data_IF_913503574333
#
_entry.id   IF_913503574333
#
_cell.length_a   1.000
_cell.length_b   1.000
_cell.length_c   1.000
_cell.angle_alpha   90.00
_cell.angle_beta   90.00
_cell.angle_gamma   90.00
#
_symmetry.space_group_name_H-M   'P 1'
#
loop_
_entity.id
_entity.type
_entity.pdbx_description
1 polymer ?
#
# COMPACT_ATOMS: atom_id res chain seq x y z
N UNK A 1 13.99 -21.99 9.58
CA UNK A 1 12.55 -21.07 9.92
C UNK A 1 12.10 -21.56 10.53
N UNK A 2 11.28 -20.75 11.61
CA UNK A 2 10.14 -21.22 12.19
C UNK A 2 9.05 -21.46 11.62
N UNK A 3 8.54 -22.60 12.03
CA UNK A 3 6.92 -23.24 10.73
C UNK A 3 5.90 -21.94 10.48
N UNK A 4 5.66 -21.51 11.26
CA UNK A 4 4.75 -20.03 11.51
C UNK A 4 5.31 -19.15 10.52
N UNK A 5 6.60 -18.73 10.38
CA UNK A 5 7.30 -17.63 9.67
C UNK A 5 7.44 -17.93 8.25
N UNK A 6 7.55 -19.54 7.73
CA UNK A 6 7.35 -20.17 6.16
C UNK A 6 5.93 -19.98 6.14
N UNK A 7 4.91 -19.97 6.64
CA UNK A 7 3.25 -19.99 6.31
C UNK A 7 2.67 -18.84 6.48
N UNK A 8 3.54 -17.91 6.88
CA UNK A 8 3.16 -16.68 6.39
C UNK A 8 3.82 -15.79 5.19
N UNK A 9 4.71 -15.95 5.37
CA UNK A 9 5.60 -15.78 3.60
C UNK A 9 5.01 -16.46 3.11
N UNK A 10 4.53 -18.00 2.59
CA UNK A 10 3.69 -18.62 1.93
C UNK A 10 2.45 -17.57 1.61
N UNK A 11 1.89 -17.42 2.64
CA UNK A 11 0.58 -16.48 2.48
C UNK A 11 0.96 -14.67 1.60
N UNK A 12 1.94 -14.69 2.09
CA UNK A 12 1.98 -13.17 1.26
C UNK A 12 2.63 -13.13 0.21
N UNK A 13 3.65 -14.18 -0.29
CA UNK A 13 3.97 -14.56 -1.56
C UNK A 13 2.50 -14.70 -2.43
N UNK A 14 1.42 -15.88 -1.88
CA UNK A 14 0.44 -16.23 -2.71
C UNK A 14 -0.79 -14.92 -2.58
N UNK A 15 -0.91 -14.14 -1.36
CA UNK A 15 -1.42 -12.98 -1.71
C UNK A 15 -0.98 -12.20 -3.33
N UNK A 16 0.23 -11.83 -3.08
CA UNK A 16 0.85 -10.92 -3.97
C UNK A 16 0.84 -11.98 -5.85
N UNK A 17 1.18 -13.08 -5.85
CA UNK A 17 0.72 -13.78 -6.98
C UNK A 17 -1.07 -13.99 -7.40
N UNK A 18 -1.81 -14.02 -6.43
CA UNK A 18 -3.42 -14.21 -6.74
C UNK A 18 -4.08 -13.15 -6.80
N UNK A 19 -3.20 -11.96 -6.44
CA UNK A 19 -3.52 -9.85 -7.20
C UNK A 19 -3.97 -10.56 -8.65
N UNK A 20 -3.09 -11.00 -9.83
CA UNK A 20 -3.52 -10.68 -10.98
C UNK A 20 -4.71 -10.50 -11.60
N UNK A 21 -5.55 -10.66 -10.85
CA UNK A 21 -7.26 -10.19 -11.63
C UNK A 21 -7.92 -8.82 -11.21
N UNK A 22 -7.63 -7.51 -10.51
CA UNK A 22 -7.52 -6.68 -9.94
C UNK A 22 -7.87 -5.92 -11.54
N UNK A 23 -9.00 -5.12 -11.99
CA UNK A 23 -9.00 -4.39 -13.09
C UNK A 23 -7.95 -3.46 -13.09
N UNK A 24 -7.26 -3.24 -14.54
CA UNK A 24 -6.00 -2.12 -13.65
C UNK A 24 -4.72 -2.17 -13.88
N UNK A 25 -4.09 -3.23 -14.47
CA UNK A 25 -2.72 -3.39 -14.99
C UNK A 25 -2.19 -2.17 -15.29
N UNK A 26 -1.01 -2.05 -14.22
CA UNK A 26 -0.58 -0.34 -14.62
C UNK A 26 0.54 -0.79 -14.46
N UNK A 27 1.41 -1.85 -13.97
CA UNK A 27 3.11 -2.72 -13.93
C UNK A 27 3.13 -3.59 -14.88
N UNK A 28 2.18 -4.48 -15.74
CA UNK A 28 2.65 -4.65 -16.58
C UNK A 28 2.35 -4.08 -17.79
N UNK A 29 1.97 -2.66 -17.76
CA UNK A 29 2.38 -1.75 -18.82
C UNK A 29 3.91 -1.34 -18.95
N UNK A 30 4.29 -1.44 -17.92
CA UNK A 30 6.20 -0.40 -17.34
C UNK A 30 6.49 -2.40 -17.05
N UNK A 31 7.54 -3.20 -18.09
CA UNK A 31 8.39 -3.92 -17.89
C UNK A 31 9.04 -3.67 -16.57
N UNK A 32 9.51 -2.50 -16.37
CA UNK A 32 10.85 -2.20 -15.90
C UNK A 32 10.13 -2.27 -13.92
N UNK A 33 8.90 -1.84 -13.84
CA UNK A 33 8.37 -1.99 -12.57
C UNK A 33 8.15 -3.11 -12.22
N UNK A 34 7.66 -3.69 -13.14
CA UNK A 34 7.07 -5.59 -13.26
C UNK A 34 8.33 -6.19 -12.83
N UNK A 35 9.10 -6.47 -13.09
CA UNK A 35 10.29 -6.87 -13.29
C UNK A 35 10.96 -6.22 -11.95
N UNK A 36 10.89 -5.16 -11.37
CA UNK A 36 11.52 -4.83 -9.84
C UNK A 36 10.15 -5.46 -8.54
N UNK A 37 9.06 -5.26 -9.17
CA UNK A 37 8.65 -5.91 -7.94
C UNK A 37 8.86 -7.61 -8.09
N UNK A 38 8.26 -8.36 -9.13
CA UNK A 38 8.75 -9.73 -9.35
C UNK A 38 10.09 -9.86 -8.66
N UNK A 39 10.81 -9.14 -9.05
CA UNK A 39 12.81 -9.40 -7.99
C UNK A 39 12.67 -9.05 -6.57
N UNK A 40 11.83 -8.10 -6.07
CA UNK A 40 11.56 -7.89 -4.74
C UNK A 40 10.66 -8.69 -3.75
N UNK A 41 9.26 -9.71 -4.20
CA UNK A 41 8.87 -10.28 -3.81
C UNK A 41 9.55 -11.84 -3.62
N UNK A 42 10.43 -12.26 -4.87
CA UNK A 42 11.17 -13.13 -5.05
C UNK A 42 12.52 -13.54 -3.72
N UNK A 43 12.92 -12.08 -3.66
CA UNK A 43 14.06 -11.59 -2.62
C UNK A 43 13.13 -12.01 -1.16
N UNK A 44 11.89 -11.22 -1.09
CA UNK A 44 11.25 -11.93 0.16
C UNK A 44 10.84 -12.83 0.85
N UNK A 45 10.26 -13.75 -0.49
CA UNK A 45 10.54 -15.41 -0.32
C UNK A 45 11.67 -16.02 0.17
N UNK A 46 12.94 -15.80 -0.18
CA UNK A 46 14.08 -16.13 0.05
C UNK A 46 14.51 -16.07 1.71
N UNK A 47 14.40 -14.72 1.82
CA UNK A 47 15.12 -14.33 3.07
C UNK A 47 14.21 -14.20 4.35
N UNK A 48 12.58 -14.31 3.75
CA UNK A 48 11.62 -14.21 5.00
C UNK A 48 11.49 -12.95 5.94
N UNK A 49 11.08 -12.86 6.66
CA UNK A 49 11.10 -12.42 8.08
C UNK A 49 12.07 -12.35 8.83
N UNK A 50 12.82 -11.35 9.49
CA UNK A 50 13.94 -11.37 10.45
C UNK A 50 13.33 -11.48 12.08
N UNK A 51 14.18 -12.07 12.75
CA UNK A 51 14.84 -12.37 14.23
C UNK A 51 15.11 -11.81 14.71
N UNK A 52 14.55 -11.58 16.37
CA UNK A 52 15.50 -10.85 17.35
C UNK A 52 16.64 -11.16 17.13
N UNK A 53 17.25 -12.19 16.92
CA UNK A 53 18.62 -12.73 16.64
C UNK A 53 19.69 -11.55 15.72
N UNK A 54 18.91 -11.16 14.81
CA UNK A 54 19.29 -10.49 13.77
C UNK A 54 20.03 -9.42 14.53
N UNK A 55 21.24 -8.82 13.76
CA UNK A 55 21.66 -7.81 14.43
C UNK A 55 20.92 -6.38 14.30
N UNK A 56 20.65 -6.17 13.05
CA UNK A 56 19.80 -4.82 12.98
C UNK A 56 18.25 -5.04 13.50
N UNK A 57 17.84 -6.03 14.33
CA UNK A 57 16.44 -6.51 14.45
C UNK A 57 16.46 -6.58 16.35
N UNK A 58 17.56 -6.71 16.77
CA UNK A 58 18.10 -6.94 18.01
C UNK A 58 16.80 -5.83 19.36
N UNK A 59 16.69 -4.50 18.62
CA UNK A 59 15.79 -4.10 19.33
C UNK A 59 14.20 -3.35 18.74
N UNK A 60 13.78 -4.15 17.73
CA UNK A 60 12.57 -4.45 17.41
C UNK A 60 12.01 -5.74 17.28
N UNK A 61 10.68 -5.94 17.89
CA UNK A 61 10.40 -7.22 17.38
C UNK A 61 9.19 -7.80 16.37
N UNK A 62 9.85 -8.24 15.30
CA UNK A 62 8.90 -8.40 14.22
C UNK A 62 7.68 -8.95 14.46
N UNK A 63 7.70 -10.53 15.43
CA UNK A 63 6.55 -11.12 15.34
C UNK A 63 5.35 -11.09 15.43
N UNK A 64 4.97 -9.35 15.85
CA UNK A 64 3.63 -8.46 16.63
C UNK A 64 3.09 -8.01 15.31
N UNK A 65 4.07 -7.73 14.22
CA UNK A 65 3.41 -7.65 12.79
C UNK A 65 2.70 -9.00 12.47
N UNK A 66 3.15 -10.29 12.20
CA UNK A 66 3.16 -11.16 11.48
C UNK A 66 1.66 -12.20 12.65
N UNK A 67 1.52 -11.59 13.78
CA UNK A 67 0.44 -12.00 14.75
C UNK A 67 -0.79 -11.66 13.93
N UNK A 68 -0.66 -10.51 13.02
CA UNK A 68 -1.83 -9.57 12.53
C UNK A 68 -2.51 -10.48 10.84
N UNK A 69 -1.26 -11.17 10.40
CA UNK A 69 -1.63 -11.67 8.73
C UNK A 69 -1.69 -13.60 9.63
N UNK A 70 -3.13 -13.80 10.13
CA UNK A 70 -3.34 -14.94 10.41
C UNK A 70 -3.89 -15.73 8.76
N UNK A 71 -4.60 -14.80 8.56
CA UNK A 71 -5.47 -14.90 7.16
C UNK A 71 -5.02 -14.33 5.95
N UNK A 72 -3.89 -14.13 5.74
CA UNK A 72 -3.15 -13.68 4.61
C UNK A 72 -2.94 -11.63 4.47
N UNK A 73 -2.72 -10.91 3.66
CA UNK A 73 -2.65 -9.80 3.61
C UNK A 73 -3.46 -9.38 1.99
N UNK A 74 -4.88 -9.48 2.49
CA UNK A 74 -5.78 -8.83 1.18
C UNK A 74 -5.75 -7.89 1.43
N UNK A 75 -5.76 -6.72 0.11
CA UNK A 75 -5.51 -5.19 -0.16
C UNK A 75 -6.86 -5.02 -0.20
N UNK A 76 -7.34 -4.54 0.69
CA UNK A 76 -8.81 -4.23 0.83
C UNK A 76 -9.36 -3.49 -0.77
N UNK A 77 -10.70 -3.80 -1.10
CA UNK A 77 -10.66 -3.05 -2.44
C UNK A 77 -10.91 -1.59 -2.30
N UNK A 78 -9.60 -1.03 -3.27
CA UNK A 78 -9.67 0.09 -3.27
C UNK A 78 -10.55 0.81 -4.23
N UNK A 79 -11.49 0.74 -4.62
CA UNK A 79 -12.55 1.12 -4.78
C UNK A 79 -12.84 2.39 -3.63
N UNK A 80 -12.15 3.45 -3.70
CA UNK A 80 -12.68 5.02 -3.44
C UNK A 80 -13.80 5.18 -3.92
N UNK A 81 -15.01 4.25 -4.20
CA UNK A 81 -16.60 4.02 -3.98
C UNK A 81 -16.88 5.20 -3.28
N UNK A 82 -16.96 6.44 -3.64
CA UNK A 82 -16.62 7.40 -2.83
C UNK A 82 -17.35 7.31 -1.07
N UNK A 83 -17.81 6.33 -0.79
CA UNK A 83 -19.66 6.70 0.09
C UNK A 83 -19.12 7.29 1.53
N UNK A 84 -20.01 8.15 1.51
CA UNK A 84 -20.42 9.12 3.20
C UNK A 84 -21.41 8.22 3.65
N UNK A 85 -21.86 8.04 4.85
CA UNK A 85 -22.72 8.02 5.47
C UNK A 85 -23.25 9.20 5.54
N UNK A 86 -24.15 9.47 5.15
CA UNK A 86 -24.96 10.77 5.51
C UNK A 86 -26.00 9.96 6.43
N UNK A 87 -26.39 10.28 7.81
CA UNK A 87 -27.09 10.03 8.20
C UNK A 87 -28.09 9.57 8.31
N UNK A 88 -28.67 10.05 7.62
CA UNK A 88 -30.25 9.63 6.57
C UNK A 88 -29.94 9.10 5.32
N UNK A 89 -28.71 9.50 4.38
CA UNK A 89 -28.32 8.67 2.88
C UNK A 89 -27.80 7.15 2.90
N UNK A 90 -28.58 6.37 2.50
CA UNK A 90 -27.43 5.08 2.10
C UNK A 90 -26.23 4.77 0.92
N UNK A 91 -26.41 6.31 0.48
CA UNK A 91 -25.69 6.16 -0.49
C UNK A 91 -24.55 7.16 -1.05
N UNK A 92 -24.49 8.52 0.26
CA UNK A 92 -23.97 9.57 -0.29
C UNK A 92 -22.29 9.24 -0.14
N UNK A 93 -21.31 10.44 -0.27
CA UNK A 93 -20.20 10.07 -0.22
C UNK A 93 -18.80 10.84 0.29
N UNK A 94 -17.83 9.96 1.03
CA UNK A 94 -16.88 9.81 1.78
C UNK A 94 -16.02 10.40 1.31
N UNK A 95 -15.60 11.58 1.50
CA UNK A 95 -14.43 12.21 1.10
C UNK A 95 -13.50 12.23 2.69
N UNK A 96 -12.57 11.55 2.33
CA UNK A 96 -11.39 11.93 3.74
C UNK A 96 -11.30 13.28 4.10
N UNK A 97 -11.85 13.62 5.00
CA UNK A 97 -11.17 15.19 5.56
C UNK A 97 -9.97 14.85 6.10
N UNK A 98 -9.17 15.58 5.00
CA UNK A 98 -7.33 15.29 4.98
C UNK A 98 -6.76 17.10 5.63
N UNK A 99 -7.92 17.69 5.93
CA UNK A 99 -7.80 19.23 6.74
C UNK A 99 -6.71 19.07 7.52
N UNK A 100 -6.39 18.10 8.75
CA UNK A 100 -5.98 17.24 10.11
C UNK A 100 -4.54 17.19 9.44
N UNK A 101 -4.03 16.76 8.20
CA UNK A 101 -3.10 16.33 7.76
C UNK A 101 -2.16 17.21 7.47
N UNK A 102 -2.55 18.12 6.51
CA UNK A 102 -1.66 19.44 6.08
C UNK A 102 -2.24 20.64 6.98
N UNK A 103 -2.86 20.33 8.61
CA UNK A 103 -3.08 21.61 9.36
C UNK A 103 -1.92 22.87 9.60
N UNK A 104 -1.94 23.98 8.99
CA UNK A 104 -0.78 24.67 9.47
C UNK A 104 0.54 24.98 8.57
N UNK A 105 -0.25 24.15 7.14
CA UNK A 105 0.64 24.25 5.88
C UNK A 105 0.28 24.82 4.76
N UNK A 106 1.26 26.26 4.42
CA UNK A 106 0.52 26.69 3.18
C UNK A 106 1.63 25.68 1.93
N UNK A 107 1.24 24.91 0.66
CA UNK A 107 1.76 24.16 0.00
C UNK A 107 0.73 24.35 -1.02
N UNK A 108 1.28 24.85 -2.00
CA UNK A 108 0.75 25.14 -3.69
C UNK A 108 0.97 23.50 -4.11
N UNK A 109 1.67 22.71 -4.10
CA UNK A 109 1.68 21.08 -4.21
C UNK A 109 1.70 20.32 -3.66
N UNK A 110 0.64 19.75 -3.63
CA UNK A 110 0.29 18.45 -2.30
C UNK A 110 0.34 17.52 -3.45
N UNK A 111 0.70 16.43 -3.58
CA UNK A 111 0.36 14.73 -3.58
C UNK A 111 -0.25 13.48 -2.95
N UNK A 112 -1.45 13.26 -3.00
CA UNK A 112 -1.79 12.53 -2.08
C UNK A 112 -2.06 11.08 -2.83
N UNK A 113 -1.32 10.11 -1.47
CA UNK A 113 -1.45 8.87 -2.04
C UNK A 113 -2.58 8.10 -0.91
N UNK A 114 -3.73 7.70 -1.29
CA UNK A 114 -4.87 7.15 -0.65
C UNK A 114 -4.08 5.66 -0.73
N UNK A 115 -3.86 4.77 0.49
CA UNK A 115 -3.77 3.73 0.44
C UNK A 115 -2.86 2.86 -1.06
N UNK A 116 -1.48 3.46 -0.90
CA UNK A 116 -0.84 3.35 -2.24
C UNK A 116 -1.26 3.46 -3.41
N UNK A 117 -2.37 4.54 -3.94
CA UNK A 117 -2.94 4.74 -4.88
C UNK A 117 -2.86 6.19 -4.90
N UNK A 118 -2.49 6.95 -6.00
CA UNK A 118 -2.15 8.15 -6.42
C UNK A 118 -3.83 8.71 -6.46
N UNK A 119 -3.81 9.79 -5.85
CA UNK A 119 -5.22 10.70 -5.55
C UNK A 119 -5.49 12.22 -6.47
N UNK A 120 -5.73 12.04 -7.73
CA UNK A 120 -6.01 13.38 -8.35
C UNK A 120 -6.94 14.82 -7.92
N UNK A 121 -8.27 13.84 -7.59
CA UNK A 121 -8.92 14.47 -6.79
C UNK A 121 -9.12 15.49 -5.22
N UNK A 122 -8.18 14.93 -4.75
CA UNK A 122 -7.68 15.33 -3.16
C UNK A 122 -5.52 15.71 -3.67
N UNK A 123 -5.30 15.86 -4.81
CA UNK A 123 -4.12 16.32 -4.68
C UNK A 123 -3.92 17.79 -5.25
N UNK A 124 -3.32 18.98 -5.36
CA UNK A 124 -3.03 20.49 -5.65
C UNK A 124 -2.00 20.36 -6.43
N UNK A 125 -1.48 20.57 -7.53
CA UNK A 125 -0.88 21.34 -8.47
C UNK A 125 -0.34 22.36 -9.65
N UNK A 126 -0.03 23.06 -8.24
CA UNK A 126 -0.09 24.43 -8.53
C UNK A 126 1.33 25.13 -9.48
N UNK A 127 1.09 25.80 -10.08
CA UNK A 127 2.79 26.90 -10.26
C UNK A 127 4.02 25.61 -10.99
N UNK A 128 3.53 24.41 -11.40
CA UNK A 128 4.52 23.38 -11.60
C UNK A 128 5.63 23.68 -12.91
N UNK A 129 7.20 23.53 -12.30
CA UNK A 129 8.13 24.18 -13.28
C UNK A 129 7.80 23.11 -14.85
N UNK A 130 8.06 23.77 -15.78
CA UNK A 130 7.84 23.52 -17.06
C UNK A 130 8.92 21.90 -17.29
N UNK A 131 8.58 20.33 -17.45
CA UNK A 131 9.18 20.02 -17.61
C UNK A 131 8.94 18.54 -16.33
N UNK A 132 8.41 19.12 -15.72
CA UNK A 132 8.09 17.99 -14.51
C UNK A 132 6.86 17.20 -14.57
N UNK A 133 7.25 15.75 -14.35
CA UNK A 133 6.11 15.16 -14.62
C UNK A 133 5.96 14.25 -13.54
N UNK A 134 4.27 13.79 -12.88
CA UNK A 134 3.72 13.48 -11.85
C UNK A 134 3.02 12.58 -12.00
#
# INVERSE_FOLDING_TARGET
>A
MDNLNSNIIEKIYNSYISFPWYPGQRDIKNPEVHNIRNNAITRFKELGFPEMKDEDWRYTNPKDFYKGIPSGITPQNLSITTKVKSSRDKNAVLTPDLSPAYAGMEMDNIVVNINGNFSEEFSSLKNIPRGVIV
#
